data_IF_066988063016
#
_entry.id   IF_066988063016
#
_cell.length_a   1.000
_cell.length_b   1.000
_cell.length_c   1.000
_cell.angle_alpha   90.00
_cell.angle_beta   90.00
_cell.angle_gamma   90.00
#
_symmetry.space_group_name_H-M   'P 1'
#
loop_
_entity.id
_entity.type
_entity.pdbx_description
1 polymer ?
#
# COMPACT_ATOMS: atom_id res chain seq x y z
N UNK A 1 18.71 -4.33 -73.62
CA UNK A 1 19.95 -4.35 -73.20
C UNK A 1 20.71 -3.36 -73.63
N UNK A 2 21.43 -2.50 -72.45
CA UNK A 2 22.65 -1.67 -72.43
C UNK A 2 23.95 -2.44 -73.15
N UNK A 3 23.99 -2.68 -74.36
CA UNK A 3 25.52 -3.21 -74.76
C UNK A 3 25.90 -2.44 -74.90
N UNK A 4 26.96 -2.10 -73.64
CA UNK A 4 28.41 -0.84 -74.04
C UNK A 4 28.54 -0.16 -73.05
N UNK A 5 28.32 -0.23 -71.75
CA UNK A 5 29.87 0.66 -70.92
C UNK A 5 31.05 0.27 -70.30
N UNK A 6 31.70 -0.14 -70.59
CA UNK A 6 33.28 -0.96 -70.40
C UNK A 6 33.93 0.58 -69.42
N UNK A 7 33.43 0.46 -68.19
CA UNK A 7 34.38 1.63 -66.86
C UNK A 7 33.46 2.79 -66.69
N UNK A 8 31.63 3.01 -66.81
CA UNK A 8 31.44 4.03 -66.29
C UNK A 8 30.72 4.08 -65.26
N UNK A 9 30.58 4.77 -64.12
CA UNK A 9 29.69 4.76 -62.65
C UNK A 9 28.59 5.33 -63.20
N UNK A 10 27.47 4.45 -63.55
CA UNK A 10 26.36 4.53 -63.50
C UNK A 10 25.54 4.94 -62.10
N UNK A 11 25.29 6.37 -62.13
CA UNK A 11 25.00 6.85 -61.29
C UNK A 11 23.14 6.77 -61.91
N UNK A 12 22.19 6.27 -61.05
CA UNK A 12 20.82 6.30 -61.18
C UNK A 12 20.26 7.45 -61.20
N UNK A 13 18.78 8.13 -61.82
CA UNK A 13 18.59 9.39 -61.61
C UNK A 13 17.78 9.09 -60.50
N UNK A 14 17.36 10.34 -59.18
CA UNK A 14 17.02 10.68 -59.04
C UNK A 14 15.21 10.23 -58.35
N UNK A 15 15.68 9.34 -57.77
CA UNK A 15 14.22 8.41 -57.36
C UNK A 15 14.08 7.65 -58.36
N UNK A 16 15.23 6.97 -58.79
CA UNK A 16 15.29 5.90 -60.03
C UNK A 16 14.94 4.20 -59.17
N UNK A 17 15.00 4.57 -58.33
CA UNK A 17 15.54 3.40 -57.88
C UNK A 17 14.66 2.89 -56.79
N UNK A 18 13.58 2.00 -57.18
CA UNK A 18 12.47 1.24 -56.35
C UNK A 18 12.88 -0.07 -55.78
N UNK A 19 11.56 -0.56 -55.06
CA UNK A 19 12.03 -1.57 -54.51
C UNK A 19 11.86 -2.58 -55.41
N UNK A 20 11.81 -2.60 -56.55
CA UNK A 20 12.12 -4.03 -57.76
C UNK A 20 13.10 -3.62 -57.98
N UNK A 21 14.14 -2.51 -58.20
CA UNK A 21 15.43 -2.69 -58.12
C UNK A 21 16.71 -2.88 -57.41
N UNK A 22 15.65 -3.01 -56.04
CA UNK A 22 16.58 -3.81 -55.04
C UNK A 22 16.53 -5.35 -54.80
N UNK A 23 15.81 -5.68 -55.66
CA UNK A 23 15.15 -7.12 -55.18
C UNK A 23 14.52 -7.39 -54.48
N UNK A 24 13.97 -6.68 -53.94
CA UNK A 24 13.13 -6.53 -52.61
C UNK A 24 11.63 -6.84 -52.97
N UNK A 25 10.73 -8.19 -52.48
CA UNK A 25 9.20 -7.76 -52.49
C UNK A 25 8.85 -6.89 -52.01
N UNK A 26 7.53 -6.29 -52.29
CA UNK A 26 7.18 -5.01 -51.41
C UNK A 26 6.79 -5.57 -50.24
N UNK A 27 6.83 -5.01 -49.21
CA UNK A 27 6.84 -4.75 -47.87
C UNK A 27 5.15 -4.38 -47.12
N UNK A 28 4.69 -4.77 -45.91
CA UNK A 28 3.70 -3.96 -45.34
C UNK A 28 3.94 -2.73 -44.70
N UNK A 29 3.16 -1.69 -44.65
CA UNK A 29 3.37 -0.59 -43.81
C UNK A 29 3.86 -0.92 -42.48
N UNK A 30 4.85 0.45 -42.10
CA UNK A 30 5.83 0.19 -40.81
C UNK A 30 6.99 -0.84 -41.02
N UNK A 31 7.57 -1.10 -42.06
CA UNK A 31 8.68 -2.32 -41.94
C UNK A 31 9.71 -1.50 -42.70
N UNK A 32 10.74 -1.39 -42.40
CA UNK A 32 12.29 -1.14 -42.67
C UNK A 32 13.18 -2.40 -43.56
N UNK A 33 13.97 -2.00 -43.93
CA UNK A 33 14.54 -2.65 -44.92
C UNK A 33 15.90 -2.71 -44.29
N UNK A 34 16.35 -4.21 -44.04
CA UNK A 34 17.24 -4.87 -43.46
C UNK A 34 18.18 -5.96 -44.08
N UNK A 35 19.41 -5.94 -43.93
CA UNK A 35 20.68 -6.67 -43.96
C UNK A 35 20.73 -7.21 -42.95
N UNK A 36 21.19 -8.39 -43.75
CA UNK A 36 21.56 -9.52 -42.74
C UNK A 36 23.58 -9.73 -42.84
N UNK A 37 23.63 -8.63 -42.90
CA UNK A 37 25.45 -8.57 -43.22
C UNK A 37 26.36 -9.36 -44.28
N UNK A 38 25.45 -9.82 -45.19
CA UNK A 38 26.25 -10.86 -46.34
C UNK A 38 25.38 -10.47 -47.88
N UNK A 39 25.17 -9.26 -47.43
CA UNK A 39 24.65 -8.78 -49.36
C UNK A 39 23.21 -8.98 -48.94
N UNK A 40 22.53 -10.04 -48.34
CA UNK A 40 20.85 -9.88 -48.58
C UNK A 40 19.88 -8.91 -48.09
N UNK A 41 19.11 -8.61 -48.54
CA UNK A 41 18.15 -7.43 -47.88
C UNK A 41 16.66 -7.89 -47.78
N UNK A 42 15.72 -7.68 -46.89
CA UNK A 42 14.91 -7.98 -46.71
C UNK A 42 13.99 -6.90 -45.68
N UNK A 43 12.70 -6.98 -45.99
CA UNK A 43 11.49 -6.12 -45.08
C UNK A 43 11.89 -7.21 -43.83
N UNK A 44 11.80 -5.91 -42.42
CA UNK A 44 11.71 -6.65 -41.24
C UNK A 44 10.68 -5.34 -40.41
N UNK A 45 10.13 -6.21 -39.44
CA UNK A 45 9.23 -4.89 -38.51
C UNK A 45 10.65 -5.15 -37.08
N UNK A 46 10.21 -3.41 -36.27
CA UNK A 46 11.41 -3.39 -35.28
C UNK A 46 10.19 -4.56 -34.14
N UNK A 47 10.40 -5.46 -33.97
CA UNK A 47 10.55 -6.02 -33.03
C UNK A 47 11.21 -5.57 -31.95
N UNK A 48 10.56 -5.18 -31.08
CA UNK A 48 10.44 -4.39 -29.63
C UNK A 48 10.24 -5.88 -28.95
N UNK A 49 9.57 -7.06 -28.85
CA UNK A 49 9.43 -8.34 -28.64
C UNK A 49 10.67 -9.36 -28.18
N UNK A 50 11.37 -8.92 -28.90
CA UNK A 50 12.75 -9.62 -29.05
C UNK A 50 13.58 -9.15 -28.55
N UNK A 51 13.66 -8.18 -28.01
CA UNK A 51 14.88 -7.35 -26.77
C UNK A 51 15.25 -8.43 -25.65
N UNK A 52 16.17 -9.33 -25.86
CA UNK A 52 16.60 -9.94 -25.13
C UNK A 52 17.08 -9.96 -23.51
N UNK A 53 17.70 -8.86 -23.31
CA UNK A 53 18.74 -8.03 -22.55
C UNK A 53 18.69 -7.16 -22.05
N UNK A 54 18.07 -5.69 -22.64
CA UNK A 54 17.68 -4.11 -22.42
C UNK A 54 17.35 -3.52 -23.67
N UNK A 55 16.66 -2.85 -23.05
CA UNK A 55 16.63 -1.54 -23.90
C UNK A 55 16.90 -0.26 -23.24
N UNK A 56 17.32 0.31 -23.98
CA UNK A 56 18.61 1.56 -23.45
C UNK A 56 17.85 3.19 -24.36
N UNK A 57 17.75 3.74 -23.68
CA UNK A 57 17.76 5.11 -24.01
C UNK A 57 18.62 6.08 -23.52
N UNK A 58 19.35 6.42 -24.45
CA UNK A 58 20.94 7.12 -24.15
C UNK A 58 20.60 8.23 -24.62
N UNK A 59 21.71 9.86 -24.11
CA UNK A 59 21.49 11.32 -24.38
C UNK A 59 21.61 12.07 -23.41
N UNK A 60 21.67 13.06 -23.50
CA UNK A 60 21.94 14.31 -22.40
C UNK A 60 20.82 14.43 -21.81
N UNK A 61 19.39 14.30 -22.37
CA UNK A 61 18.53 14.31 -21.57
C UNK A 61 17.80 13.24 -22.43
N UNK A 62 17.63 12.16 -21.50
CA UNK A 62 16.50 10.72 -22.37
C UNK A 62 15.54 10.82 -21.75
N UNK A 63 14.36 10.81 -22.52
CA UNK A 63 13.31 11.04 -22.42
C UNK A 63 12.04 9.72 -22.89
N UNK A 64 11.73 8.91 -22.05
CA UNK A 64 10.41 8.01 -22.35
C UNK A 64 8.95 8.41 -22.11
N UNK A 65 8.11 8.41 -23.34
CA UNK A 65 6.72 9.21 -23.24
C UNK A 65 5.99 8.08 -23.70
N UNK A 66 5.08 7.61 -22.95
CA UNK A 66 3.94 7.15 -22.72
C UNK A 66 2.98 7.58 -23.06
N UNK A 67 1.76 7.57 -24.00
CA UNK A 67 0.50 8.45 -24.38
C UNK A 67 1.07 9.30 -25.19
N UNK A 68 -0.33 10.19 -25.68
CA UNK A 68 -0.22 11.28 -27.01
C UNK A 68 -1.19 12.17 -26.55
N UNK A 69 -1.28 12.90 -25.09
CA UNK A 69 -1.86 13.70 -24.65
C UNK A 69 -3.39 13.95 -24.72
N UNK A 70 -4.35 12.15 -25.10
CA UNK A 70 -5.61 11.85 -24.92
C UNK A 70 -5.82 11.75 -23.48
N UNK A 71 -7.08 11.47 -23.02
CA UNK A 71 -7.80 10.67 -22.14
C UNK A 71 -7.87 9.12 -22.14
N UNK A 72 -6.94 8.87 -22.28
CA UNK A 72 -6.60 7.79 -22.00
C UNK A 72 -5.56 7.27 -20.78
N UNK A 73 -5.64 6.02 -19.71
CA UNK A 73 -4.95 5.49 -18.98
C UNK A 73 -3.26 4.91 -20.14
N UNK A 74 -2.18 5.77 -18.69
CA UNK A 74 -0.69 5.06 -19.40
C UNK A 74 -0.08 4.05 -18.10
N UNK A 75 0.55 3.08 -19.05
CA UNK A 75 1.29 2.48 -17.46
C UNK A 75 2.31 1.96 -18.58
N UNK A 76 3.47 1.50 -17.46
CA UNK A 76 4.22 0.29 -17.62
C UNK A 76 3.52 -0.74 -17.07
N UNK A 77 3.33 -2.23 -16.92
CA UNK A 77 3.53 -3.29 -16.73
C UNK A 77 4.77 -3.68 -16.53
N UNK A 78 5.40 -4.51 -15.32
CA UNK A 78 5.96 -5.31 -14.21
C UNK A 78 5.34 -6.96 -15.14
N UNK A 79 5.47 -7.37 -16.00
CA UNK A 79 4.59 -8.95 -16.52
C UNK A 79 5.66 -9.97 -15.52
N UNK A 80 5.17 -10.22 -14.68
CA UNK A 80 5.84 -11.67 -13.95
C UNK A 80 5.63 -12.80 -14.16
N UNK A 81 5.72 -14.10 -13.71
CA UNK A 81 5.26 -15.27 -13.71
C UNK A 81 4.42 -15.80 -12.69
N UNK A 82 4.94 -14.87 -11.46
CA UNK A 82 3.69 -15.60 -10.51
C UNK A 82 2.75 -14.12 -9.95
N UNK A 83 3.05 -12.72 -10.55
CA UNK A 83 2.44 -11.59 -10.40
C UNK A 83 3.04 -10.52 -11.04
N UNK A 84 1.69 -9.69 -11.64
CA UNK A 84 2.40 -8.66 -12.30
C UNK A 84 2.04 -7.28 -11.20
N UNK A 85 2.77 -6.27 -11.77
CA UNK A 85 2.99 -4.98 -11.03
C UNK A 85 2.77 -3.89 -11.74
N UNK A 86 2.23 -2.46 -11.85
CA UNK A 86 2.29 -1.87 -12.30
C UNK A 86 2.51 -0.53 -11.91
N UNK A 87 2.84 0.83 -12.75
CA UNK A 87 3.24 1.87 -12.48
C UNK A 87 2.18 2.68 -13.90
N UNK A 88 1.45 3.48 -13.46
CA UNK A 88 0.49 4.59 -14.78
C UNK A 88 0.40 5.43 -14.22
N UNK A 89 -0.88 6.60 -15.20
CA UNK A 89 -1.62 7.65 -14.54
C UNK A 89 -2.67 7.06 -15.03
N UNK A 90 -3.82 7.43 -14.26
CA UNK A 90 -5.00 6.57 -14.08
C UNK A 90 -5.58 8.35 -14.49
N UNK A 91 -5.61 8.47 -15.90
CA UNK A 91 -6.36 8.98 -16.10
C UNK A 91 -7.81 9.96 -15.76
N UNK A 92 -9.02 8.77 -15.23
CA UNK A 92 -10.34 9.50 -14.73
C UNK A 92 -9.57 10.15 -13.75
N UNK A 93 -8.53 9.92 -12.88
CA UNK A 93 -8.26 10.34 -11.18
C UNK A 93 -7.50 11.41 -11.30
N UNK A 94 -6.57 11.84 -12.18
CA UNK A 94 -5.14 12.47 -12.87
C UNK A 94 -4.08 12.15 -11.72
N UNK A 95 -4.17 10.74 -11.55
CA UNK A 95 -3.80 9.94 -10.28
C UNK A 95 -2.26 9.22 -10.58
N UNK A 96 -1.28 9.32 -10.14
CA UNK A 96 0.03 8.38 -10.58
C UNK A 96 -0.14 6.95 -9.67
N UNK A 97 -0.03 5.89 -10.02
CA UNK A 97 -0.89 5.05 -9.43
C UNK A 97 0.60 3.73 -9.22
N UNK A 98 1.10 3.13 -7.83
CA UNK A 98 1.51 1.97 -8.67
C UNK A 98 0.94 1.24 -7.66
N UNK A 99 0.62 -0.41 -8.51
CA UNK A 99 -0.37 -1.13 -7.83
C UNK A 99 -0.15 -2.61 -8.42
N UNK A 100 -0.94 -3.69 -8.10
CA UNK A 100 -0.69 -5.31 -8.33
C UNK A 100 -1.94 -5.49 -9.60
N UNK A 101 -1.32 -6.09 -10.36
CA UNK A 101 -1.94 -7.01 -11.39
C UNK A 101 -1.31 -5.68 -12.58
N UNK A 102 -2.03 -6.27 -13.94
CA UNK A 102 -1.66 -5.47 -15.55
C UNK A 102 -2.74 -4.72 -15.52
N UNK A 103 -3.92 -4.43 -14.83
CA UNK A 103 -5.13 -3.39 -14.72
C UNK A 103 -4.82 -2.45 -13.57
N UNK A 104 -5.16 -0.98 -14.02
CA UNK A 104 -4.70 0.05 -13.67
C UNK A 104 -6.05 0.68 -12.66
N UNK A 105 -5.67 1.02 -11.62
CA UNK A 105 -6.78 1.25 -10.73
C UNK A 105 -7.60 0.32 -9.73
N UNK A 106 -7.43 -0.97 -10.10
CA UNK A 106 -8.43 -2.09 -9.74
C UNK A 106 -7.38 -2.38 -8.42
N UNK A 107 -6.11 -2.36 -7.95
CA UNK A 107 -5.71 -2.71 -6.61
C UNK A 107 -4.30 -1.76 -6.51
N UNK A 108 -4.75 -0.33 -5.92
CA UNK A 108 -3.47 0.42 -5.53
C UNK A 108 -2.61 0.56 -4.47
N UNK A 109 -1.65 0.28 -4.52
CA UNK A 109 -0.83 -0.06 -3.35
C UNK A 109 -0.25 1.35 -2.89
N UNK A 110 0.06 2.19 -3.68
CA UNK A 110 0.77 3.85 -3.80
C UNK A 110 -0.17 4.41 -4.44
N UNK A 111 -0.65 5.90 -4.21
CA UNK A 111 -0.99 7.14 -4.87
C UNK A 111 -0.78 8.25 -4.98
N UNK A 112 -0.22 8.83 -5.87
CA UNK A 112 -0.03 10.41 -5.26
C UNK A 112 -0.86 11.31 -6.41
N UNK A 113 -1.83 12.05 -5.64
CA UNK A 113 -2.53 12.83 -6.42
C UNK A 113 -2.22 14.20 -7.19
N UNK A 114 -3.23 14.99 -7.56
CA UNK A 114 -2.63 16.00 -8.38
C UNK A 114 -2.09 17.30 -8.09
N UNK A 115 -2.60 17.31 -6.60
CA UNK A 115 -1.77 18.02 -5.37
C UNK A 115 -0.48 17.47 -4.99
N UNK A 116 0.15 16.62 -5.15
CA UNK A 116 0.83 15.56 -4.72
C UNK A 116 0.83 14.80 -3.04
N UNK A 117 -0.03 14.74 -2.54
CA UNK A 117 -0.39 13.66 -1.56
C UNK A 117 -0.54 12.46 -1.89
N UNK A 118 0.19 11.88 -1.10
CA UNK A 118 0.72 10.28 -1.30
C UNK A 118 0.23 9.78 -0.36
N UNK A 119 -0.95 8.62 -0.90
CA UNK A 119 -1.72 7.72 0.12
C UNK A 119 -1.18 6.10 -0.34
N UNK A 120 -1.34 5.37 0.74
CA UNK A 120 -1.19 4.28 0.79
C UNK A 120 -2.40 3.10 1.48
N UNK A 121 -3.76 3.15 0.27
CA UNK A 121 -4.99 2.39 0.47
C UNK A 121 -5.05 1.48 1.37
N UNK A 122 -4.20 0.25 1.05
CA UNK A 122 -3.62 -1.08 1.74
C UNK A 122 -3.02 -1.50 2.71
N UNK A 123 -2.22 0.20 3.19
CA UNK A 123 -1.57 -0.17 4.40
C UNK A 123 -2.32 -0.27 5.32
N UNK A 124 -2.15 -1.48 6.75
CA UNK A 124 -2.67 -1.83 7.47
C UNK A 124 -2.89 -0.50 8.45
N UNK A 125 -3.98 -0.02 9.10
CA UNK A 125 -4.33 1.32 9.54
C UNK A 125 -5.74 0.86 10.08
N UNK A 126 -6.07 1.11 11.73
CA UNK A 126 -7.44 0.97 12.18
C UNK A 126 -7.84 1.70 13.30
N UNK A 127 -8.86 2.22 13.52
CA UNK A 127 -9.37 3.34 14.64
C UNK A 127 -10.75 2.01 15.42
N UNK A 128 -11.02 1.68 16.39
CA UNK A 128 -11.97 1.06 16.83
C UNK A 128 -12.13 2.01 18.05
N UNK A 129 -13.50 2.20 18.53
CA UNK A 129 -14.03 2.65 19.71
C UNK A 129 -15.10 1.76 20.22
N UNK A 130 -15.42 2.42 21.47
CA UNK A 130 -16.89 1.68 22.84
C UNK A 130 -17.85 2.49 22.53
N UNK A 131 -18.60 2.04 21.71
CA UNK A 131 -19.86 2.88 21.08
C UNK A 131 -21.46 2.16 22.21
N UNK A 132 -21.31 1.03 22.97
CA UNK A 132 -22.22 0.03 23.60
C UNK A 132 -21.69 0.37 24.95
N UNK A 133 -23.34 -0.51 26.05
CA UNK A 133 -22.97 -0.05 27.01
C UNK A 133 -21.83 0.07 28.03
N UNK A 134 -21.55 0.86 29.05
CA UNK A 134 -20.49 0.53 29.71
C UNK A 134 -20.05 -0.74 30.05
N UNK A 135 -18.41 -1.29 29.99
CA UNK A 135 -18.12 -2.09 30.91
C UNK A 135 -17.57 -2.28 32.09
N UNK A 136 -17.87 -3.25 32.97
CA UNK A 136 -17.44 -3.38 33.81
C UNK A 136 -15.86 -4.13 34.32
N UNK A 137 -14.97 -4.67 34.32
CA UNK A 137 -14.04 -5.45 34.32
C UNK A 137 -14.15 -6.55 35.74
N UNK A 138 -13.55 -7.41 35.34
CA UNK A 138 -13.54 -8.60 36.31
C UNK A 138 -12.26 -7.93 37.12
N UNK A 139 -12.64 -7.75 38.70
CA UNK A 139 -11.79 -7.26 39.30
C UNK A 139 -10.40 -9.09 39.45
N UNK A 140 -9.46 -8.11 39.66
CA UNK A 140 -8.22 -9.01 40.15
C UNK A 140 -7.64 -9.83 38.27
N UNK A 141 -8.34 -9.42 37.59
CA UNK A 141 -8.32 -10.21 36.22
C UNK A 141 -7.82 -9.38 34.99
N UNK A 142 -7.74 -10.13 34.25
CA UNK A 142 -6.78 -9.05 32.28
C UNK A 142 -8.22 -9.12 31.69
N UNK A 143 -8.62 -7.86 32.08
CA UNK A 143 -10.28 -7.87 30.98
C UNK A 143 -9.86 -7.31 29.77
N UNK A 144 -10.52 -8.09 28.55
CA UNK A 144 -9.84 -7.50 27.43
C UNK A 144 -11.25 -6.29 27.24
N UNK A 145 -10.60 -4.91 26.64
CA UNK A 145 -11.66 -3.99 26.22
C UNK A 145 -12.19 -4.29 25.50
N UNK A 146 -13.78 -4.06 25.39
CA UNK A 146 -14.57 -3.73 24.14
C UNK A 146 -14.93 -2.59 23.48
N UNK A 147 -14.13 -3.03 22.02
CA UNK A 147 -14.43 -1.62 21.30
C UNK A 147 -15.38 -2.51 20.16
N UNK A 148 -16.74 -2.15 20.02
CA UNK A 148 -17.41 -2.36 19.11
C UNK A 148 -17.87 -1.85 17.63
N UNK A 149 -17.37 -0.66 17.31
CA UNK A 149 -17.67 0.33 16.40
C UNK A 149 -16.38 0.63 15.44
N UNK A 150 -15.93 -0.22 14.66
CA UNK A 150 -15.11 0.90 13.72
C UNK A 150 -15.52 2.30 13.54
N UNK A 151 -14.08 3.40 13.15
CA UNK A 151 -14.27 4.57 12.97
C UNK A 151 -13.99 4.53 11.46
N UNK A 152 -12.67 3.58 10.95
CA UNK A 152 -11.59 2.99 9.59
C UNK A 152 -11.23 1.76 9.94
N UNK A 153 -11.46 1.00 9.34
CA UNK A 153 -10.84 -0.12 9.34
C UNK A 153 -9.82 -0.53 7.39
N UNK A 154 -8.79 -0.33 7.16
CA UNK A 154 -8.16 -0.27 6.14
C UNK A 154 -8.43 -1.31 5.06
N UNK A 155 -8.22 -2.77 5.81
CA UNK A 155 -8.32 -3.75 5.58
C UNK A 155 -9.27 -5.06 6.42
N UNK A 156 -9.67 -4.95 6.66
CA UNK A 156 -10.91 -5.49 7.74
C UNK A 156 -9.49 -6.39 8.53
N UNK A 157 -8.83 -5.93 8.58
CA UNK A 157 -7.63 -6.06 10.25
C UNK A 157 -8.02 -6.32 11.77
N UNK A 158 -9.39 -5.60 11.97
CA UNK A 158 -9.64 -5.53 13.19
C UNK A 158 -11.12 -6.40 13.19
N UNK A 159 -11.29 -6.83 14.62
CA UNK A 159 -12.34 -7.81 14.82
C UNK A 159 -13.16 -6.75 15.55
N UNK A 160 -13.97 -6.56 15.71
CA UNK A 160 -15.33 -5.53 16.54
C UNK A 160 -15.77 -6.84 16.96
N UNK A 161 -16.15 -8.03 17.30
CA UNK A 161 -16.57 -9.29 18.07
C UNK A 161 -16.04 -9.62 19.28
N UNK A 162 -14.30 -9.56 19.36
CA UNK A 162 -13.28 -10.33 19.66
C UNK A 162 -12.31 -8.88 20.17
N UNK A 163 -12.63 -7.58 19.72
CA UNK A 163 -11.99 -6.42 19.98
C UNK A 163 -10.42 -6.66 19.58
N UNK A 164 -9.58 -7.09 18.36
CA UNK A 164 -8.50 -7.84 18.60
C UNK A 164 -8.65 -7.39 17.03
N UNK A 165 -7.49 -6.72 16.33
CA UNK A 165 -6.15 -6.33 15.65
C UNK A 165 -5.35 -7.62 15.28
N UNK A 166 -5.35 -7.94 14.21
CA UNK A 166 -4.53 -8.97 13.83
C UNK A 166 -3.56 -8.67 12.55
N UNK A 167 -2.27 -9.39 12.78
CA UNK A 167 -1.50 -8.38 11.90
C UNK A 167 -1.24 -9.31 10.40
N UNK A 168 -1.44 -8.91 9.21
CA UNK A 168 -1.41 -9.54 8.29
C UNK A 168 0.03 -9.32 7.41
N UNK A 169 0.86 -9.03 7.82
CA UNK A 169 1.90 -8.78 7.51
C UNK A 169 3.12 -8.82 8.63
N UNK A 170 4.17 -9.50 8.32
CA UNK A 170 5.19 -9.40 9.73
C UNK A 170 6.00 -7.94 9.60
N UNK A 171 5.80 -7.48 10.84
CA UNK A 171 6.59 -5.56 10.58
C UNK A 171 6.21 -4.92 11.96
N UNK A 172 6.72 -3.59 12.21
CA UNK A 172 6.52 -3.29 13.34
C UNK A 172 4.97 -2.13 13.01
N UNK A 173 4.21 -2.10 14.33
CA UNK A 173 3.11 -1.66 13.86
C UNK A 173 2.79 -0.48 15.72
N UNK A 174 2.76 0.47 15.28
CA UNK A 174 2.01 1.84 16.90
C UNK A 174 0.81 1.45 16.97
N UNK A 175 0.37 1.27 18.16
CA UNK A 175 -0.72 0.85 19.00
C UNK A 175 -0.89 2.51 19.42
N UNK A 176 -2.19 2.99 20.02
CA UNK A 176 -2.22 3.60 21.13
C UNK A 176 -3.70 3.30 21.52
N UNK A 177 -3.95 3.60 22.72
CA UNK A 177 -5.25 3.44 23.13
C UNK A 177 -5.70 4.29 24.15
N UNK A 178 -6.75 4.87 24.36
CA UNK A 178 -7.25 5.45 25.70
C UNK A 178 -8.71 5.01 26.09
N UNK A 179 -8.49 4.87 27.34
CA UNK A 179 -9.64 4.17 28.02
C UNK A 179 -10.09 5.13 28.91
N UNK A 180 -11.38 5.85 29.24
CA UNK A 180 -12.10 5.90 30.15
C UNK A 180 -12.57 5.26 31.36
N UNK A 181 -12.75 5.75 32.15
CA UNK A 181 -13.14 5.23 33.29
C UNK A 181 -13.82 6.17 34.40
N UNK A 182 -15.23 5.34 35.10
CA UNK A 182 -15.96 6.29 35.61
C UNK A 182 -15.98 5.79 36.92
N UNK A 183 -16.32 5.93 38.34
CA UNK A 183 -16.87 5.47 39.50
C UNK A 183 -15.80 5.21 39.92
N UNK A 184 -14.60 6.13 39.90
CA UNK A 184 -13.64 5.52 40.57
C UNK A 184 -13.31 5.69 41.80
N UNK A 185 -13.90 4.54 42.61
CA UNK A 185 -13.42 4.65 44.41
C UNK A 185 -12.70 4.86 44.82
N UNK A 186 -12.87 5.53 46.25
CA UNK A 186 -11.72 5.66 46.99
C UNK A 186 -11.65 4.14 47.82
N UNK A 187 -11.10 3.31 48.08
CA UNK A 187 -10.80 2.56 48.12
C UNK A 187 -9.33 1.72 47.25
N UNK A 188 -9.37 0.57 48.28
CA UNK A 188 -7.72 -0.12 47.41
C UNK A 188 -7.71 -0.10 45.96
N UNK A 189 -6.99 0.64 45.06
CA UNK A 189 -7.38 -0.15 43.69
C UNK A 189 -6.34 -0.06 43.00
N UNK A 190 -5.94 -1.13 41.92
CA UNK A 190 -4.67 -1.10 41.56
C UNK A 190 -5.20 -0.77 39.84
N UNK A 191 -5.20 -0.09 39.52
CA UNK A 191 -5.71 0.70 37.79
C UNK A 191 -3.92 0.35 36.71
N UNK A 192 -4.39 -0.91 35.84
CA UNK A 192 -2.84 -1.00 34.95
C UNK A 192 -4.05 -0.81 33.49
N UNK A 193 -3.40 -0.50 32.46
CA UNK A 193 -3.41 -0.06 31.10
C UNK A 193 -2.42 -1.61 30.69
N UNK A 194 -3.47 -2.49 29.23
CA UNK A 194 -2.32 -3.02 28.75
C UNK A 194 -2.45 -3.48 27.17
N UNK A 195 -1.54 -3.12 26.83
CA UNK A 195 -1.27 -3.70 25.23
C UNK A 195 -0.61 -5.04 24.98
N UNK A 196 -1.61 -6.02 24.65
CA UNK A 196 -1.43 -7.62 24.71
C UNK A 196 -1.04 -8.00 23.18
N UNK A 197 -0.09 -8.16 23.19
CA UNK A 197 -0.03 -8.95 21.58
C UNK A 197 0.20 -10.39 22.00
N UNK A 198 0.27 -11.60 20.64
CA UNK A 198 1.15 -12.68 20.72
C UNK A 198 2.29 -13.41 21.32
N UNK A 199 3.34 -11.86 21.15
CA UNK A 199 4.88 -11.87 21.34
C UNK A 199 5.25 -11.38 22.51
N UNK A 200 3.80 -10.48 23.29
CA UNK A 200 4.89 -9.66 24.36
C UNK A 200 3.29 -8.65 24.89
N UNK A 201 2.99 -8.59 26.23
CA UNK A 201 2.46 -7.86 26.59
C UNK A 201 3.60 -6.44 27.21
N UNK A 202 3.09 -5.17 27.02
CA UNK A 202 3.56 -4.20 27.34
C UNK A 202 2.32 -3.48 28.72
N UNK A 203 2.74 -2.62 29.68
CA UNK A 203 2.10 -2.17 30.60
C UNK A 203 2.35 -0.59 30.94
N UNK A 204 1.24 0.02 31.22
CA UNK A 204 1.45 1.71 31.24
C UNK A 204 1.92 1.22 32.56
N UNK A 205 2.22 2.30 33.52
CA UNK A 205 2.13 2.75 35.22
C UNK A 205 1.10 1.93 35.86
N UNK A 206 1.47 1.23 36.63
CA UNK A 206 0.26 0.79 37.46
C UNK A 206 0.22 1.72 38.79
N UNK A 207 -1.10 2.12 38.61
CA UNK A 207 -0.95 3.46 39.66
C UNK A 207 -2.36 2.69 40.74
N UNK A 208 -1.73 2.75 42.15
CA UNK A 208 -3.05 2.77 43.24
C UNK A 208 -2.96 3.87 43.86
N UNK A 209 -4.66 3.69 43.35
CA UNK A 209 -5.26 5.37 43.42
C UNK A 209 -6.11 4.99 45.18
N UNK A 210 -6.28 3.91 45.47
CA UNK A 210 -6.58 4.05 46.88
C UNK A 210 -5.88 5.29 48.23
N UNK A 211 -4.38 4.84 47.56
CA UNK A 211 -3.78 6.00 48.17
C UNK A 211 -4.00 7.11 48.64
N UNK A 212 -4.73 7.95 47.15
CA UNK A 212 -4.63 9.13 46.73
C UNK A 212 -5.77 9.40 46.92
N UNK A 213 -7.29 8.79 46.59
CA UNK A 213 -8.57 9.30 46.45
C UNK A 213 -8.99 8.82 47.86
N UNK A 214 -9.52 9.94 48.79
CA UNK A 214 -10.74 9.98 49.89
C UNK A 214 -11.71 10.00 49.19
N UNK A 215 -12.30 10.04 48.40
CA UNK A 215 -13.88 10.06 47.93
C UNK A 215 -13.85 9.42 45.87
N UNK A 216 -14.61 8.76 45.67
CA UNK A 216 -15.02 8.38 44.19
C UNK A 216 -15.12 9.73 43.27
N UNK A 217 -14.10 9.34 42.51
CA UNK A 217 -13.60 10.04 41.36
C UNK A 217 -14.96 10.32 40.61
N UNK A 218 -15.26 10.73 39.71
CA UNK A 218 -16.48 10.64 38.31
C UNK A 218 -15.83 10.39 37.28
N UNK A 219 -14.77 10.91 37.20
CA UNK A 219 -13.92 10.32 35.68
C UNK A 219 -12.73 10.57 35.71
N UNK A 220 -11.98 9.37 34.91
CA UNK A 220 -10.78 9.34 35.03
C UNK A 220 -10.23 8.87 33.16
N UNK A 221 -9.08 9.44 32.68
CA UNK A 221 -8.75 8.99 31.62
C UNK A 221 -7.18 7.89 31.88
N UNK A 222 -7.48 7.29 30.90
CA UNK A 222 -5.48 6.42 31.17
C UNK A 222 -5.46 6.64 29.42
N UNK A 223 -3.98 6.48 29.43
CA UNK A 223 -3.56 6.30 27.95
C UNK A 223 -2.06 5.65 27.72
N UNK A 224 -2.15 4.97 27.02
CA UNK A 224 -1.03 4.36 26.53
C UNK A 224 -0.48 3.54 25.17
N UNK A 225 0.43 4.17 24.69
CA UNK A 225 1.51 3.70 23.15
C UNK A 225 2.61 2.80 23.56
N UNK A 226 2.59 2.32 22.87
CA UNK A 226 3.47 1.79 22.10
C UNK A 226 3.55 1.22 20.97
N UNK A 227 4.85 0.65 20.35
CA UNK A 227 5.86 0.14 19.18
C UNK A 227 5.89 -1.18 19.65
N UNK A 228 5.29 -2.46 18.89
CA UNK A 228 5.12 -3.45 18.78
C UNK A 228 5.92 -4.24 17.64
N UNK A 229 6.52 -5.73 17.42
CA UNK A 229 7.01 -6.23 16.24
C UNK A 229 6.28 -7.17 16.74
N UNK A 230 5.22 -7.50 15.32
CA UNK A 230 4.32 -8.74 15.21
C UNK A 230 4.97 -9.41 13.50
N UNK A 231 4.18 -10.56 13.82
CA UNK A 231 4.42 -11.62 12.53
C UNK A 231 3.34 -11.69 12.40
N UNK A 232 3.11 -11.81 10.67
CA UNK A 232 1.78 -12.32 10.46
C UNK A 232 0.96 -13.23 10.72
N UNK A 233 -0.28 -12.98 10.76
CA UNK A 233 -1.57 -13.55 11.97
C UNK A 233 -1.00 -13.51 13.46
N UNK A 234 -0.19 -12.57 13.92
CA UNK A 234 -0.15 -12.10 15.23
C UNK A 234 -1.03 -11.00 15.81
N UNK A 235 -1.66 -11.46 17.24
CA UNK A 235 -2.99 -10.71 17.86
C UNK A 235 -2.81 -9.33 18.17
N UNK A 236 -2.89 -8.05 18.17
CA UNK A 236 -3.15 -7.72 19.15
C UNK A 236 -4.33 -6.86 20.00
N UNK A 237 -4.58 -6.83 21.32
CA UNK A 237 -6.00 -6.28 22.19
C UNK A 237 -5.30 -5.49 23.46
N UNK A 238 -6.58 -4.63 23.77
CA UNK A 238 -6.23 -3.97 25.16
C UNK A 238 -6.76 -4.55 26.06
N UNK A 239 -5.93 -4.53 26.94
CA UNK A 239 -6.68 -5.29 28.40
C UNK A 239 -6.49 -4.01 29.43
N UNK A 240 -7.33 -3.78 30.35
CA UNK A 240 -7.70 -3.15 31.73
C UNK A 240 -6.72 -4.55 33.01
N UNK A 241 -6.69 -4.11 33.80
CA UNK A 241 -6.47 -4.79 34.96
C UNK A 241 -6.83 -3.70 36.21
N UNK A 242 -7.57 -4.00 36.99
CA UNK A 242 -8.15 -3.74 37.64
C UNK A 242 -8.48 -4.74 39.89
N UNK A 243 -8.37 -4.13 40.48
CA UNK A 243 -9.11 -5.03 41.72
C UNK A 243 -10.04 -4.67 42.70
N UNK A 244 -11.04 -3.42 42.31
CA UNK A 244 -11.69 -2.85 42.97
C UNK A 244 -13.03 -2.11 42.63
N UNK A 245 -13.14 -2.53 41.41
CA UNK A 245 -14.58 -2.07 40.65
C UNK A 245 -14.61 -0.99 39.90
N UNK A 246 -14.94 -0.30 38.84
CA UNK A 246 -14.74 0.95 37.89
C UNK A 246 -15.65 0.34 36.83
N UNK A 247 -16.30 1.31 36.04
CA UNK A 247 -17.44 1.00 34.89
C UNK A 247 -16.19 1.94 33.77
N UNK A 248 -16.06 0.78 32.88
CA UNK A 248 -15.17 1.48 31.13
C UNK A 248 -16.28 2.41 30.80
N UNK A 249 -16.49 3.73 30.30
CA UNK A 249 -17.48 4.39 29.59
C UNK A 249 -17.69 4.27 27.97
N UNK A 250 -18.77 4.23 27.87
CA UNK A 250 -18.85 4.15 26.53
C UNK A 250 -18.94 5.43 25.25
N UNK A 251 -17.63 6.04 25.29
CA UNK A 251 -17.50 7.54 25.03
C UNK A 251 -16.85 7.20 23.91
N UNK A 252 -17.37 7.01 22.52
CA UNK A 252 -16.90 7.09 21.66
C UNK A 252 -15.47 8.02 21.20
N UNK A 253 -15.32 9.24 21.70
CA UNK A 253 -14.30 10.29 21.73
C UNK A 253 -13.47 9.92 22.55
N UNK A 254 -13.49 8.96 23.85
CA UNK A 254 -13.07 9.12 24.87
C UNK A 254 -12.03 7.61 25.31
N UNK A 255 -12.80 6.73 24.77
CA UNK A 255 -12.61 5.10 24.82
C UNK A 255 -12.64 4.16 23.29
N UNK A 256 -11.07 4.51 23.16
CA UNK A 256 -10.63 4.06 21.39
C UNK A 256 -9.50 3.25 21.93
N UNK A 257 -9.37 2.56 20.74
CA UNK A 257 -8.32 1.54 20.24
C UNK A 257 -8.33 1.86 18.82
N UNK A 258 -6.62 2.27 18.67
CA UNK A 258 -6.15 2.64 17.02
C UNK A 258 -4.94 2.11 16.90
N UNK A 259 -4.28 1.58 15.76
CA UNK A 259 -3.39 1.54 15.51
C UNK A 259 -2.77 1.47 13.92
N UNK A 260 -1.12 1.14 13.34
CA UNK A 260 -1.25 1.55 12.04
C UNK A 260 0.54 0.32 11.83
N UNK A 261 0.85 0.39 10.70
CA UNK A 261 2.17 -0.70 10.20
C UNK A 261 2.82 0.60 10.18
N UNK A 262 3.97 0.55 10.79
CA UNK A 262 4.88 1.35 10.26
C UNK A 262 6.07 1.15 9.78
N UNK A 263 6.47 -0.56 9.61
CA UNK A 263 7.44 -0.67 8.45
C UNK A 263 7.82 -1.89 8.56
#
# INVERSE_FOLDING_TARGET
EISGAVGGTITPADNSVGVTQLNLSDGSNGQFIKTNGSGTLSFATVDTSSATDSFTISGSTPTLTIGDAGAEDTKIVFDGNAQDFHIGLDDSADDLVIGLGSTLGTTSHIVIDEAGHVTKPLQPAFMAVKSSAGQTPSANAGTTVTFESEIFDNNADYNTTNSTFTAPVTGRYWFTTRIRVDEVGGGTGIYSIRIVSSNRTIHNTQVDLGDYLDTTMDRMSFEMTGLLDMDASDTCKVQVYEDSGYEIENEVEETFFMGYLVC
#
